data_IF_629653946886
#
_entry.id   IF_629653946886
#
_cell.length_a   1.000
_cell.length_b   1.000
_cell.length_c   1.000
_cell.angle_alpha   90.00
_cell.angle_beta   90.00
_cell.angle_gamma   90.00
#
_symmetry.space_group_name_H-M   'P 1'
#
loop_
_entity.id
_entity.type
_entity.pdbx_description
1 polymer ?
#
# COMPACT_ATOMS: atom_id res chain seq x y z
N UNK A 1 3.84 4.47 -11.93
CA UNK A 1 4.82 3.58 -11.23
C UNK A 1 4.70 2.53 -12.50
N UNK A 2 6.28 2.32 -12.49
CA UNK A 2 7.00 1.78 -13.18
C UNK A 2 7.70 0.15 -12.38
N UNK A 3 7.08 -0.70 -11.58
CA UNK A 3 8.05 -1.55 -10.55
C UNK A 3 7.88 -2.79 -11.31
N UNK A 4 8.26 -2.66 -12.62
CA UNK A 4 8.70 -4.03 -13.90
C UNK A 4 8.07 -5.61 -13.22
N UNK A 5 6.89 -5.02 -12.95
CA UNK A 5 5.86 -6.37 -12.60
C UNK A 5 6.10 -7.03 -14.32
N UNK A 6 6.45 -8.23 -13.79
CA UNK A 6 5.88 -9.26 -15.41
C UNK A 6 4.35 -8.85 -15.33
N UNK A 7 4.46 -8.88 -16.87
CA UNK A 7 2.80 -8.85 -17.51
C UNK A 7 1.45 -9.79 -16.96
N UNK A 8 0.94 -9.09 -15.96
CA UNK A 8 0.17 -9.58 -15.38
C UNK A 8 -1.27 -8.78 -16.36
N UNK A 9 -1.16 -9.15 -17.34
CA UNK A 9 -2.49 -8.70 -18.09
C UNK A 9 -3.96 -8.78 -17.28
N UNK A 10 -4.60 -8.02 -16.99
CA UNK A 10 -5.96 -8.32 -16.44
C UNK A 10 -6.93 -9.17 -16.85
N UNK A 11 -6.27 -10.24 -17.83
CA UNK A 11 -6.57 -11.33 -17.99
C UNK A 11 -6.39 -12.54 -17.26
N UNK A 12 -4.85 -12.19 -16.67
CA UNK A 12 -4.41 -13.45 -16.15
C UNK A 12 -4.90 -13.90 -14.09
N UNK A 13 -5.20 -12.47 -13.57
CA UNK A 13 -5.51 -12.55 -12.51
C UNK A 13 -6.72 -12.72 -12.05
N UNK A 14 -7.59 -13.83 -12.78
CA UNK A 14 -9.24 -13.74 -13.21
C UNK A 14 -10.14 -12.30 -12.67
N UNK A 15 -10.19 -12.07 -13.75
CA UNK A 15 -11.44 -11.33 -14.11
C UNK A 15 -12.57 -12.29 -14.29
N UNK A 16 -12.95 -12.83 -13.02
CA UNK A 16 -14.12 -13.29 -12.76
C UNK A 16 -15.30 -12.19 -13.18
N UNK A 17 -16.51 -12.29 -13.62
CA UNK A 17 -18.02 -11.63 -13.50
C UNK A 17 -18.37 -11.25 -12.47
N UNK A 18 -17.72 -11.12 -11.13
CA UNK A 18 -17.58 -10.55 -9.97
C UNK A 18 -17.30 -9.93 -9.44
N UNK A 19 -15.90 -9.73 -10.32
CA UNK A 19 -14.75 -8.60 -9.23
C UNK A 19 -14.71 -7.25 -10.14
N UNK A 20 -15.66 -6.82 -11.06
CA UNK A 20 -15.53 -5.92 -11.82
C UNK A 20 -16.09 -5.07 -11.07
N UNK A 21 -15.83 -3.84 -10.05
CA UNK A 21 -16.24 -2.95 -9.43
C UNK A 21 -15.36 -2.85 -8.27
N UNK A 22 -14.62 -3.19 -8.22
CA UNK A 22 -13.80 -3.26 -6.60
C UNK A 22 -12.21 -2.84 -7.14
N UNK A 23 -11.50 -2.18 -7.01
CA UNK A 23 -9.94 -1.58 -6.94
C UNK A 23 -9.63 -2.70 -6.68
N UNK A 24 -9.15 -3.01 -7.86
CA UNK A 24 -7.73 -3.97 -8.34
C UNK A 24 -6.11 -3.47 -7.53
N UNK A 25 -6.04 -3.95 -6.25
CA UNK A 25 -4.78 -3.72 -5.82
C UNK A 25 -3.45 -3.21 -6.69
N UNK A 26 -3.36 -4.42 -7.31
CA UNK A 26 -2.53 -5.05 -8.46
C UNK A 26 -2.54 -3.98 -9.64
N UNK A 27 -3.66 -3.61 -9.91
CA UNK A 27 -3.86 -2.49 -11.10
C UNK A 27 -3.10 -0.93 -10.80
N UNK A 28 -2.99 -0.67 -9.68
CA UNK A 28 -2.83 0.39 -9.31
C UNK A 28 -0.89 0.23 -8.68
N UNK A 29 -0.08 -0.75 -8.88
CA UNK A 29 1.14 -0.49 -9.04
C UNK A 29 1.54 -0.80 -10.20
N UNK A 30 1.02 -0.56 -11.46
CA UNK A 30 1.56 -0.17 -12.98
C UNK A 30 0.85 1.15 -13.57
N UNK A 31 1.35 1.76 -14.27
CA UNK A 31 0.77 2.91 -14.74
C UNK A 31 1.10 4.23 -14.35
N UNK A 32 -0.45 5.32 -14.50
CA UNK A 32 -0.35 6.66 -13.89
C UNK A 32 -1.44 6.69 -13.54
N UNK A 33 -1.77 6.97 -12.16
CA UNK A 33 -3.39 7.06 -11.91
C UNK A 33 -3.68 8.56 -11.15
N UNK A 34 -4.28 9.32 -10.79
CA UNK A 34 -4.87 10.61 -10.15
C UNK A 34 -5.84 10.67 -9.41
N UNK A 35 -5.47 10.76 -8.09
CA UNK A 35 -6.21 10.77 -6.59
C UNK A 35 -6.73 12.12 -6.60
N UNK A 36 -7.70 12.07 -5.90
CA UNK A 36 -8.36 13.63 -4.88
C UNK A 36 -8.66 13.14 -3.76
N UNK A 37 -8.42 13.68 -2.94
CA UNK A 37 -8.13 13.62 -1.81
C UNK A 37 -8.72 14.98 -0.90
N UNK A 38 -9.58 15.10 -0.38
CA UNK A 38 -10.64 15.62 0.84
C UNK A 38 -10.60 15.20 1.85
N UNK A 39 -9.69 16.00 2.98
CA UNK A 39 -9.61 15.69 4.47
C UNK A 39 -9.83 16.81 5.13
N UNK A 40 -10.54 16.48 6.15
CA UNK A 40 -10.99 17.37 7.52
C UNK A 40 -10.23 16.72 8.30
N UNK A 41 -10.71 15.76 8.97
CA UNK A 41 -10.28 14.71 10.49
C UNK A 41 -10.63 13.50 9.76
N UNK A 42 -10.31 12.11 10.90
CA UNK A 42 -10.56 10.99 10.25
C UNK A 42 -11.90 10.53 10.39
N UNK A 43 -13.00 11.38 10.81
CA UNK A 43 -14.32 10.95 10.58
C UNK A 43 -15.28 11.81 9.26
N UNK A 44 -14.21 12.65 8.36
CA UNK A 44 -14.32 13.89 7.05
C UNK A 44 -13.55 13.26 6.32
N UNK A 45 -13.14 12.41 5.34
CA UNK A 45 -12.84 12.16 4.31
C UNK A 45 -13.12 11.33 2.87
N UNK A 46 -13.11 12.39 1.70
CA UNK A 46 -13.11 11.35 0.61
C UNK A 46 -11.55 11.49 -0.33
N UNK A 47 -12.08 9.93 -0.76
CA UNK A 47 -10.85 10.10 -1.63
C UNK A 47 -11.47 9.11 -3.17
N UNK A 48 -11.20 9.96 -4.35
CA UNK A 48 -11.84 9.71 -5.56
C UNK A 48 -10.67 9.09 -6.50
N UNK A 49 -10.65 8.26 -7.27
CA UNK A 49 -9.37 7.92 -8.38
C UNK A 49 -10.28 7.48 -9.70
N UNK A 50 -9.85 8.13 -10.48
CA UNK A 50 -10.13 8.44 -12.05
C UNK A 50 -8.92 7.55 -12.90
N UNK A 51 -9.51 6.81 -13.41
CA UNK A 51 -8.36 5.70 -13.96
C UNK A 51 -9.24 5.44 -15.78
N UNK A 52 -8.98 6.44 -16.79
CA UNK A 52 -9.62 6.10 -17.55
C UNK A 52 -10.88 6.96 -17.72
N UNK A 53 -11.96 6.08 -17.77
CA UNK A 53 -13.32 6.58 -17.94
C UNK A 53 -13.88 5.86 -16.56
N UNK A 54 -13.35 5.27 -16.21
CA UNK A 54 -13.76 4.96 -14.74
C UNK A 54 -13.42 5.82 -13.56
N UNK A 55 -14.42 6.27 -12.05
CA UNK A 55 -14.28 6.65 -11.25
C UNK A 55 -14.65 5.29 -10.20
N UNK A 56 -13.77 5.70 -9.25
CA UNK A 56 -13.80 4.87 -7.54
C UNK A 56 -13.57 5.68 -6.67
N UNK A 57 -14.72 6.56 -5.81
CA UNK A 57 -14.93 6.98 -4.62
C UNK A 57 -14.96 6.29 -3.27
N UNK A 58 -14.60 6.88 -2.81
CA UNK A 58 -14.73 6.51 -1.08
C UNK A 58 -15.07 7.54 -0.39
N UNK A 59 -16.16 7.79 0.44
CA UNK A 59 -16.54 9.00 1.24
C UNK A 59 -16.65 8.32 2.34
N UNK A 60 -16.31 8.78 3.32
CA UNK A 60 -16.28 8.86 5.11
C UNK A 60 -16.99 10.32 5.39
N UNK A 61 -18.57 10.44 6.16
CA UNK A 61 -19.11 11.47 6.55
C UNK A 61 -19.17 10.45 8.11
N UNK A 62 -18.90 10.84 9.03
CA UNK A 62 -19.05 10.25 10.68
C UNK A 62 -18.72 8.58 10.37
N UNK A 63 -19.92 8.09 10.83
CA UNK A 63 -19.49 6.78 10.94
C UNK A 63 -19.82 5.76 9.35
N UNK A 64 -20.52 7.17 8.75
CA UNK A 64 -20.95 6.09 7.51
C UNK A 64 -19.77 6.41 6.33
N UNK A 65 -19.41 4.95 5.82
CA UNK A 65 -18.60 4.69 4.66
C UNK A 65 -19.38 4.31 3.55
N UNK A 66 -18.71 5.26 2.14
CA UNK A 66 -19.36 4.62 1.15
C UNK A 66 -18.63 4.22 0.18
N UNK A 67 -18.69 3.34 -0.75
CA UNK A 67 -17.30 3.06 -1.70
C UNK A 67 -18.45 3.00 -2.85
N UNK A 68 -18.17 3.75 -4.22
CA UNK A 68 -18.81 4.18 -5.22
C UNK A 68 -18.05 3.07 -6.34
N UNK A 69 -18.52 2.81 -7.33
CA UNK A 69 -17.60 2.52 -8.29
C UNK A 69 -18.26 2.52 -9.92
N UNK A 70 -17.67 3.20 -10.94
CA UNK A 70 -18.78 3.57 -12.11
C UNK A 70 -18.75 2.44 -13.06
N UNK A 71 -17.66 1.83 -12.89
CA UNK A 71 -17.52 0.47 -13.70
C UNK A 71 -18.26 -0.57 -13.83
N UNK A 72 -18.98 -0.86 -12.69
CA UNK A 72 -20.33 -1.40 -12.61
C UNK A 72 -21.76 -1.06 -12.01
N UNK A 73 -21.28 0.32 -11.83
CA UNK A 73 -22.47 1.07 -11.05
C UNK A 73 -22.82 0.32 -9.64
N UNK A 74 -22.09 0.05 -8.78
CA UNK A 74 -22.06 -0.41 -7.65
C UNK A 74 -21.87 0.37 -6.34
N UNK A 75 -22.37 0.41 -5.37
CA UNK A 75 -22.04 1.31 -4.21
C UNK A 75 -22.45 0.12 -2.99
N UNK A 76 -21.43 0.35 -2.34
CA UNK A 76 -20.95 -0.56 -0.86
C UNK A 76 -21.77 0.59 0.20
N UNK A 77 -22.05 0.59 1.07
CA UNK A 77 -22.64 1.43 2.02
C UNK A 77 -22.39 0.26 3.59
N UNK A 78 -21.09 1.07 4.27
CA UNK A 78 -20.82 0.11 5.66
C UNK A 78 -21.53 1.60 6.77
N UNK A 79 -20.94 1.14 8.08
CA UNK A 79 -20.92 1.88 9.50
C UNK A 79 -19.56 1.29 9.72
N UNK A 80 -18.64 2.27 10.49
CA UNK A 80 -17.35 2.32 11.00
C UNK A 80 -18.16 2.60 12.75
N UNK A 81 -17.57 1.76 13.88
CA UNK A 81 -18.34 1.82 14.97
C UNK A 81 -17.73 2.65 15.55
N UNK A 82 -18.19 3.82 16.42
CA UNK A 82 -17.45 4.60 17.01
C UNK A 82 -16.05 3.70 18.25
N UNK A 83 -14.87 4.74 17.84
CA UNK A 83 -14.31 4.16 18.70
C UNK A 83 -13.10 2.77 17.59
N UNK A 84 -14.06 2.33 16.56
CA UNK A 84 -12.97 1.87 15.77
C UNK A 84 -11.89 2.35 15.22
N UNK A 85 -10.31 1.72 15.31
CA UNK A 85 -9.49 2.37 14.64
C UNK A 85 -9.81 3.04 13.23
N UNK A 86 -9.78 4.12 12.84
CA UNK A 86 -9.73 4.47 11.46
C UNK A 86 -8.76 3.62 10.66
N UNK A 87 -8.98 3.46 9.63
CA UNK A 87 -7.92 2.73 8.49
C UNK A 87 -6.44 3.75 8.42
N UNK A 88 -7.04 5.21 8.87
CA UNK A 88 -5.63 5.68 8.53
C UNK A 88 -4.62 5.91 10.20
N UNK A 89 -5.64 4.95 11.15
CA UNK A 89 -4.87 4.66 12.11
C UNK A 89 -4.59 3.42 12.41
N UNK A 90 -4.40 2.47 11.34
CA UNK A 90 -3.81 1.80 11.05
C UNK A 90 -2.15 1.95 10.36
N UNK A 91 -1.76 2.25 11.97
CA UNK A 91 -0.20 2.60 11.91
C UNK A 91 0.43 1.76 11.03
N UNK A 92 0.87 2.35 9.15
CA UNK A 92 1.15 1.86 8.44
C UNK A 92 1.84 1.00 9.00
N UNK A 93 2.26 -0.24 8.56
CA UNK A 93 2.91 -1.97 9.00
C UNK A 93 4.60 -0.91 9.27
N UNK A 94 5.04 -0.53 10.68
CA UNK A 94 5.63 0.48 10.89
C UNK A 94 7.01 -0.38 10.21
N UNK A 95 7.70 0.35 9.07
CA UNK A 95 8.67 0.30 8.23
C UNK A 95 9.63 -0.21 9.38
N UNK A 96 10.28 -1.69 9.09
CA UNK A 96 11.32 -2.51 10.15
C UNK A 96 12.22 -1.14 10.36
N UNK A 97 12.47 -0.74 11.43
CA UNK A 97 13.72 0.17 11.52
C UNK A 97 12.96 1.02 12.31
N UNK A 98 11.94 1.79 12.50
CA UNK A 98 11.06 2.57 12.47
C UNK A 98 10.92 2.68 13.79
N UNK A 99 11.17 2.75 15.31
CA UNK A 99 11.16 2.80 16.45
C UNK A 99 9.75 3.64 17.30
N UNK A 100 9.03 2.71 18.08
CA UNK A 100 8.02 3.66 18.43
C UNK A 100 7.87 4.89 18.71
N UNK A 101 8.50 6.22 18.31
CA UNK A 101 8.12 7.05 18.73
C UNK A 101 6.87 7.64 17.62
N UNK A 102 6.09 8.46 18.52
CA UNK A 102 5.18 8.92 17.99
C UNK A 102 5.44 10.05 16.88
N UNK A 103 4.12 9.99 15.99
CA UNK A 103 4.12 11.38 14.99
C UNK A 103 4.61 12.77 15.90
N UNK A 104 5.47 13.69 15.47
CA UNK A 104 5.43 15.01 16.63
C UNK A 104 4.69 15.54 15.97
N UNK A 105 4.45 16.83 17.25
CA UNK A 105 3.80 18.09 16.71
C UNK A 105 4.19 18.58 15.90
N UNK A 106 3.38 18.43 14.30
CA UNK A 106 3.87 18.51 12.92
C UNK A 106 3.63 20.38 13.29
N UNK A 107 3.31 20.90 13.92
CA UNK A 107 3.16 22.82 14.38
C UNK A 107 4.77 23.07 14.36
N UNK A 108 5.46 21.96 14.64
CA UNK A 108 6.92 22.77 15.18
C UNK A 108 8.28 21.86 14.34
N UNK A 109 8.69 23.14 13.69
CA UNK A 109 9.56 22.13 12.84
C UNK A 109 10.99 21.72 13.78
N UNK A 110 11.49 22.39 14.55
CA UNK A 110 12.37 21.99 15.28
C UNK A 110 11.63 20.19 16.12
N UNK A 111 10.80 20.25 16.20
CA UNK A 111 10.02 19.03 16.77
C UNK A 111 10.36 17.83 15.91
N UNK A 112 9.88 17.78 14.49
CA UNK A 112 9.93 17.21 13.31
C UNK A 112 11.29 17.53 12.70
N UNK A 113 11.82 18.45 12.48
CA UNK A 113 13.05 17.91 12.16
C UNK A 113 14.03 16.55 13.20
N UNK A 114 13.69 17.29 14.52
CA UNK A 114 14.21 16.01 15.76
C UNK A 114 13.70 14.53 15.58
N UNK A 115 12.23 14.59 15.59
CA UNK A 115 11.98 13.08 15.21
C UNK A 115 12.25 12.36 13.96
N UNK A 116 12.99 13.18 12.80
CA UNK A 116 13.14 13.18 11.65
C UNK A 116 14.55 12.66 11.73
N UNK A 117 15.83 13.28 12.17
CA UNK A 117 16.94 13.20 13.08
C UNK A 117 16.94 11.23 13.40
N UNK A 118 15.83 11.23 14.68
CA UNK A 118 15.84 10.48 15.43
C UNK A 118 15.50 9.40 14.36
N UNK A 119 14.63 9.54 13.78
CA UNK A 119 14.28 8.15 12.49
C UNK A 119 15.06 8.26 11.59
N UNK A 120 16.26 8.34 11.89
CA UNK A 120 17.28 8.83 10.76
C UNK A 120 18.16 7.12 11.32
N UNK A 121 18.29 5.52 11.06
CA UNK A 121 18.66 4.54 10.83
C UNK A 121 20.03 4.72 10.51
N UNK A 122 21.07 4.67 11.42
CA UNK A 122 22.57 4.75 10.63
C UNK A 122 22.81 3.97 9.32
N UNK A 123 21.76 3.19 9.26
CA UNK A 123 21.91 2.31 7.69
C UNK A 123 21.18 3.74 6.51
N UNK A 124 20.87 4.98 6.95
CA UNK A 124 20.41 5.75 5.42
C UNK A 124 21.22 6.94 6.17
N UNK A 125 22.04 7.57 4.81
CA UNK A 125 22.07 8.54 4.60
C UNK A 125 21.17 9.72 4.48
N UNK A 126 21.38 10.88 4.90
CA UNK A 126 20.53 11.97 4.36
C UNK A 126 20.79 13.24 3.90
N UNK A 127 20.75 13.60 2.62
CA UNK A 127 21.27 14.81 2.01
C UNK A 127 20.01 15.78 1.92
N UNK A 128 19.88 17.07 2.18
CA UNK A 128 19.38 18.11 1.92
C UNK A 128 19.50 18.34 0.21
N UNK A 129 18.35 19.00 -0.50
CA UNK A 129 18.78 19.51 -1.93
C UNK A 129 18.16 20.92 -1.74
N UNK A 130 18.61 21.23 -3.08
CA UNK A 130 17.53 22.81 -3.07
C UNK A 130 16.38 23.01 -2.93
N UNK A 131 15.47 24.34 -3.07
CA UNK A 131 14.40 24.51 -2.83
C UNK A 131 13.71 24.46 -4.45
N UNK A 132 12.63 23.40 -4.61
CA UNK A 132 11.76 22.71 -5.64
C UNK A 132 10.37 23.38 -5.67
N UNK A 133 9.46 23.27 -6.69
CA UNK A 133 8.23 23.94 -6.55
C UNK A 133 7.42 22.92 -7.24
N UNK A 134 6.34 21.82 -6.00
CA UNK A 134 6.08 21.23 -6.42
C UNK A 134 4.32 21.99 -6.14
N UNK A 135 3.34 22.02 -6.35
CA UNK A 135 1.60 21.76 -6.58
C UNK A 135 1.89 23.95 -6.36
N UNK A 136 3.01 24.43 -7.27
CA UNK A 136 3.01 25.67 -6.93
C UNK A 136 3.51 25.93 -5.84
N UNK A 137 3.99 25.52 -4.49
CA UNK A 137 4.70 25.79 -3.83
C UNK A 137 6.02 25.51 -3.46
N UNK A 138 6.72 26.14 -2.33
CA UNK A 138 7.75 25.91 -2.59
C UNK A 138 8.40 25.47 -1.97
N UNK A 139 9.48 24.00 -1.50
CA UNK A 139 9.71 23.29 -1.43
C UNK A 139 10.71 22.52 -1.12
N UNK A 140 11.23 21.95 0.29
CA UNK A 140 12.90 21.43 0.72
C UNK A 140 12.48 20.10 0.45
N UNK A 141 13.93 19.47 -0.50
CA UNK A 141 14.34 18.40 -1.39
C UNK A 141 15.23 17.62 0.06
N UNK A 142 14.51 16.02 0.38
CA UNK A 142 15.17 15.52 1.42
C UNK A 142 15.73 14.24 0.21
N UNK A 143 16.98 13.61 0.05
CA UNK A 143 17.12 12.53 -0.44
C UNK A 143 17.52 11.70 0.96
N UNK A 144 16.95 10.74 0.87
CA UNK A 144 17.46 9.17 1.53
C UNK A 144 18.18 8.43 1.10
N UNK A 145 19.46 8.29 1.38
CA UNK A 145 19.79 7.19 0.68
C UNK A 145 20.58 5.76 1.78
N UNK A 146 19.80 4.73 1.63
CA UNK A 146 19.84 3.65 2.11
C UNK A 146 21.91 3.40 1.68
N UNK A 147 22.20 2.54 2.92
CA UNK A 147 23.92 2.27 3.04
C UNK A 147 24.47 0.66 2.82
N UNK A 148 23.10 -0.32 3.47
CA UNK A 148 22.77 -1.28 2.93
C UNK A 148 23.26 -1.63 1.23
N UNK A 149 24.36 -2.72 1.04
CA UNK A 149 24.10 -2.79 -0.39
C UNK A 149 23.56 -3.57 -0.70
N UNK A 150 23.05 -3.90 -0.40
CA UNK A 150 22.20 -5.61 -0.39
C UNK A 150 20.53 -5.24 -0.98
N UNK A 151 19.90 -4.05 -0.75
CA UNK A 151 18.97 -3.54 -1.03
C UNK A 151 18.63 -2.74 -2.37
N UNK A 152 17.27 -3.20 -2.58
CA UNK A 152 17.18 -2.91 -4.46
C UNK A 152 16.58 -1.38 -4.45
N UNK A 153 16.77 -0.76 -3.62
CA UNK A 153 16.16 0.84 -3.21
C UNK A 153 17.63 1.62 -3.31
N UNK A 154 17.56 2.59 -4.15
CA UNK A 154 18.92 3.46 -4.76
C UNK A 154 18.65 4.79 -3.63
N UNK A 155 17.53 5.60 -3.94
CA UNK A 155 17.42 6.43 -2.78
C UNK A 155 15.47 6.45 -3.14
N UNK A 156 15.41 7.54 -1.88
CA UNK A 156 13.84 8.19 -2.01
C UNK A 156 14.18 9.76 -1.88
N UNK A 157 13.60 10.25 -2.55
CA UNK A 157 13.51 11.37 -2.90
C UNK A 157 11.95 12.38 -2.11
N UNK A 158 11.71 12.86 -1.43
CA UNK A 158 10.84 13.98 -0.60
C UNK A 158 11.08 15.27 -1.19
N UNK A 159 10.01 15.92 -1.34
CA UNK A 159 9.71 17.07 -1.16
C UNK A 159 8.94 17.75 0.03
N UNK A 160 9.36 18.27 1.17
CA UNK A 160 8.48 19.20 2.05
C UNK A 160 7.98 20.31 1.64
N UNK A 161 6.99 20.97 1.45
CA UNK A 161 6.43 22.10 1.60
C UNK A 161 6.95 22.78 2.92
N UNK A 162 7.41 24.05 2.40
CA UNK A 162 8.15 24.93 3.05
C UNK A 162 7.66 25.49 3.62
N UNK A 163 6.57 25.86 4.17
CA UNK A 163 5.40 26.37 4.97
C UNK A 163 5.52 25.62 5.94
N UNK A 164 4.58 24.69 5.59
CA UNK A 164 3.82 23.61 6.54
C UNK A 164 4.54 22.62 6.94
N UNK A 165 5.66 21.82 6.01
CA UNK A 165 6.41 21.05 6.08
C UNK A 165 5.48 19.52 6.04
N UNK A 166 4.34 19.44 4.72
CA UNK A 166 3.69 18.41 4.28
C UNK A 166 4.05 17.66 3.43
N UNK A 167 4.52 16.64 3.45
CA UNK A 167 5.32 15.79 2.11
C UNK A 167 4.27 16.46 0.70
N UNK A 168 5.05 16.90 -0.26
CA UNK A 168 4.13 17.61 -1.34
C UNK A 168 4.47 16.19 -2.64
N UNK A 169 5.92 15.55 -2.73
CA UNK A 169 6.05 14.73 -3.26
C UNK A 169 7.12 13.39 -2.85
N UNK A 170 6.82 12.42 -3.29
CA UNK A 170 8.19 11.34 -3.29
C UNK A 170 7.91 10.19 -4.35
N UNK A 171 9.37 10.78 -4.73
CA UNK A 171 10.05 10.08 -6.06
C UNK A 171 11.01 8.57 -5.19
N UNK A 172 10.79 7.11 -5.88
CA UNK A 172 11.64 6.37 -5.38
C UNK A 172 12.32 5.48 -6.39
N UNK A 173 13.72 5.70 -6.50
CA UNK A 173 14.51 5.22 -7.47
C UNK A 173 14.95 3.70 -6.79
N UNK A 174 15.08 2.77 -8.21
CA UNK A 174 15.73 1.73 -7.85
C UNK A 174 16.69 1.69 -7.48
N UNK A 175 18.02 0.88 -7.28
CA UNK A 175 19.45 0.63 -7.04
C UNK A 175 20.13 0.83 -8.36
N UNK A 176 20.99 1.62 -9.00
CA UNK A 176 21.55 1.90 -10.29
C UNK A 176 20.74 2.21 -11.37
N UNK A 177 19.55 2.43 -11.04
CA UNK A 177 18.61 3.43 -12.11
C UNK A 177 18.66 4.92 -11.76
N UNK A 178 18.30 5.63 -12.72
CA UNK A 178 17.98 6.59 -13.18
C UNK A 178 16.40 7.20 -13.38
N UNK A 179 15.55 6.13 -13.12
CA UNK A 179 14.32 5.96 -13.85
C UNK A 179 13.53 5.52 -12.22
N UNK A 180 13.13 6.89 -11.92
CA UNK A 180 11.74 6.16 -11.03
C UNK A 180 11.20 4.84 -10.99
N UNK A 181 10.95 4.09 -9.95
CA UNK A 181 9.75 3.18 -10.21
C UNK A 181 8.58 3.42 -9.71
N UNK A 182 8.32 4.47 -8.49
CA UNK A 182 7.86 5.20 -7.83
C UNK A 182 7.83 7.14 -7.84
N UNK A 183 6.57 7.22 -8.46
CA UNK A 183 6.52 9.15 -8.23
C UNK A 183 5.39 9.42 -7.89
N UNK A 184 5.26 9.97 -6.64
CA UNK A 184 3.88 10.23 -6.26
C UNK A 184 4.54 11.47 -5.80
N UNK A 185 2.70 12.50 -6.41
CA UNK A 185 3.06 14.14 -6.17
C UNK A 185 1.52 14.88 -6.24
N UNK A 186 1.39 15.70 -5.50
CA UNK A 186 0.43 16.64 -5.30
C UNK A 186 0.42 17.78 -6.96
N UNK A 187 -0.13 17.43 -7.84
CA UNK A 187 -0.23 18.58 -8.78
C UNK A 187 -0.91 19.75 -8.35
N UNK A 188 -2.11 19.68 -7.56
CA UNK A 188 -2.88 20.68 -7.30
C UNK A 188 -3.09 20.60 -5.73
N UNK A 189 -2.87 21.25 -4.81
CA UNK A 189 -2.92 21.23 -3.37
C UNK A 189 -3.48 22.55 -2.69
N UNK A 190 -4.82 22.44 -2.23
CA UNK A 190 -5.53 23.45 -1.41
C UNK A 190 -5.64 23.33 0.28
N UNK A 191 -5.47 24.41 1.02
CA UNK A 191 -4.74 24.00 2.65
C UNK A 191 -6.18 24.58 3.31
N UNK A 192 -7.41 25.35 2.15
CA UNK A 192 -8.71 25.99 2.47
C UNK A 192 -9.76 24.11 3.15
N UNK A 193 -10.62 24.50 4.50
CA UNK A 193 -10.82 23.56 4.60
C UNK A 193 -12.06 23.20 3.65
N UNK A 194 -12.26 22.22 2.99
CA UNK A 194 -13.45 21.68 2.23
C UNK A 194 -14.71 22.04 2.51
N UNK A 195 -15.90 22.34 1.68
CA UNK A 195 -17.05 22.34 1.87
C UNK A 195 -17.66 21.18 2.38
N UNK A 196 -18.70 21.67 3.82
CA UNK A 196 -18.97 19.82 4.30
C UNK A 196 -20.12 18.74 3.05
N UNK A 197 -20.49 19.52 2.09
CA UNK A 197 -21.13 18.95 0.92
C UNK A 197 -20.66 18.17 0.10
N UNK A 198 -18.94 18.44 0.60
CA UNK A 198 -18.22 17.08 -0.35
C UNK A 198 -18.40 15.75 0.30
N UNK A 199 -18.36 15.83 1.79
CA UNK A 199 -18.28 14.64 2.03
C UNK A 199 -19.95 13.90 2.78
N UNK A 200 -20.69 14.50 1.71
CA UNK A 200 -22.23 14.06 1.37
C UNK A 200 -22.45 13.30 0.18
N UNK A 201 -22.53 11.60 0.34
CA UNK A 201 -22.75 10.77 -0.77
C UNK A 201 -24.28 10.38 -1.18
N UNK A 202 -24.71 10.74 -2.31
CA UNK A 202 -25.97 10.43 -2.52
C UNK A 202 -26.01 9.19 -3.77
N UNK A 203 -26.20 7.62 -3.65
CA UNK A 203 -25.81 6.85 -4.29
C UNK A 203 -26.51 7.46 -6.32
N UNK A 204 -26.11 7.82 -7.29
CA UNK A 204 -26.36 7.76 -8.60
C UNK A 204 -27.79 6.74 -9.08
N UNK A 205 -28.68 7.90 -9.63
CA UNK A 205 -29.52 6.78 -10.25
C UNK A 205 -29.10 5.56 -11.13
N UNK A 206 -29.98 4.48 -10.69
CA UNK A 206 -29.48 3.14 -11.36
C UNK A 206 -28.63 2.03 -10.47
N UNK A 207 -27.73 3.16 -9.93
CA UNK A 207 -26.65 2.20 -8.66
C UNK A 207 -27.60 1.25 -7.98
N UNK A 208 -26.52 -0.09 -8.06
CA UNK A 208 -27.00 -0.94 -7.26
C UNK A 208 -26.47 -0.80 -5.79
N UNK A 209 -27.19 -0.73 -4.88
CA UNK A 209 -26.69 -0.41 -3.41
C UNK A 209 -26.58 -1.39 -3.03
N UNK A 210 -25.42 -1.92 -2.02
CA UNK A 210 -25.51 -3.05 -1.25
C UNK A 210 -24.94 -2.75 0.20
N UNK A 211 -25.68 -2.49 1.37
CA UNK A 211 -25.81 -2.63 2.69
C UNK A 211 -24.61 -3.50 3.32
N UNK A 212 -23.33 -2.85 3.71
CA UNK A 212 -22.75 -4.09 4.24
C UNK A 212 -23.24 -4.05 5.84
N UNK A 213 -24.23 -5.34 6.08
CA UNK A 213 -24.90 -5.04 7.30
C UNK A 213 -23.94 -5.32 8.76
N UNK A 214 -23.67 -4.69 9.31
CA UNK A 214 -23.27 -5.58 10.65
C UNK A 214 -23.72 -6.88 10.43
N UNK A 215 -22.94 -7.72 10.39
CA UNK A 215 -23.04 -9.29 11.10
C UNK A 215 -23.15 -9.28 12.69
N UNK A 216 -24.18 -8.91 12.96
CA UNK A 216 -24.68 -9.04 13.84
C UNK A 216 -25.20 -10.61 14.34
N UNK A 217 -24.93 -11.16 14.32
CA UNK A 217 -24.46 -12.62 14.18
C UNK A 217 -23.48 -13.39 15.00
N UNK A 218 -23.38 -14.36 15.62
CA UNK A 218 -22.13 -14.75 16.38
C UNK A 218 -21.30 -15.16 15.41
N UNK A 219 -19.78 -14.37 15.01
CA UNK A 219 -19.27 -14.21 13.71
C UNK A 219 -19.08 -16.01 14.21
N UNK A 220 -19.07 -17.12 12.86
CA UNK A 220 -18.59 -18.47 12.79
C UNK A 220 -17.31 -18.31 13.26
N UNK A 221 -17.22 -18.57 15.26
CA UNK A 221 -15.70 -19.56 15.04
C UNK A 221 -15.40 -20.25 14.16
N UNK A 222 -14.65 -19.47 13.33
CA UNK A 222 -13.71 -20.15 12.29
C UNK A 222 -12.73 -20.36 13.33
N UNK A 223 -12.43 -21.65 13.57
CA UNK A 223 -11.06 -22.29 14.21
C UNK A 223 -10.26 -21.53 12.93
N UNK A 224 -9.95 -20.59 13.54
CA UNK A 224 -8.67 -19.73 13.04
C UNK A 224 -7.45 -20.55 13.97
N UNK A 225 -6.66 -21.19 12.96
CA UNK A 225 -5.72 -21.59 13.62
C UNK A 225 -4.61 -20.26 13.94
N UNK A 226 -3.98 -19.95 14.85
CA UNK A 226 -3.34 -18.81 15.11
C UNK A 226 -2.44 -18.73 13.76
N UNK A 227 -2.62 -17.77 13.24
CA UNK A 227 -1.44 -17.64 11.93
C UNK A 227 -0.02 -17.14 12.60
N UNK A 228 0.65 -18.08 12.52
CA UNK A 228 2.34 -17.50 12.92
C UNK A 228 2.48 -15.81 12.64
N UNK A 229 2.34 -15.01 13.70
CA UNK A 229 2.52 -13.89 13.69
C UNK A 229 3.93 -13.60 12.19
N UNK A 230 3.83 -12.98 11.09
CA UNK A 230 5.09 -12.63 10.11
C UNK A 230 5.89 -12.26 11.03
N UNK A 231 7.48 -12.62 10.65
CA UNK A 231 8.42 -11.60 12.00
C UNK A 231 9.33 -11.29 10.83
N UNK A 232 10.01 -10.57 11.32
CA UNK A 232 11.30 -9.49 10.41
C UNK A 232 12.47 -10.34 10.89
N UNK A 233 13.15 -10.22 10.25
CA UNK A 233 14.53 -10.75 9.80
C UNK A 233 15.92 -9.57 8.75
N UNK A 234 16.75 -9.22 9.87
CA UNK A 234 17.76 -8.13 9.35
C UNK A 234 17.05 -6.98 10.08
N UNK A 235 17.48 -5.46 9.80
CA UNK A 235 17.07 -4.34 9.91
C UNK A 235 17.14 -3.37 9.13
N UNK A 236 16.88 -2.57 8.94
CA UNK A 236 16.79 -1.16 8.35
C UNK A 236 15.82 -1.70 6.77
N UNK A 237 16.64 -1.02 5.77
CA UNK A 237 16.84 -0.97 4.11
C UNK A 237 16.66 -2.54 4.04
N UNK A 238 17.29 -3.57 4.52
CA UNK A 238 17.25 -4.72 4.33
C UNK A 238 16.54 -5.57 5.16
N UNK A 239 15.66 -5.62 5.52
CA UNK A 239 14.91 -6.09 6.35
C UNK A 239 14.09 -7.39 5.60
N UNK A 240 14.04 -8.20 6.27
CA UNK A 240 12.82 -9.20 5.21
C UNK A 240 11.18 -9.91 6.18
N UNK A 241 10.42 -9.51 5.51
CA UNK A 241 9.51 -10.25 6.45
C UNK A 241 8.94 -11.79 6.21
N UNK A 242 9.28 -12.57 7.04
CA UNK A 242 9.11 -14.24 6.75
C UNK A 242 7.68 -14.41 7.51
N UNK A 243 6.90 -15.24 7.21
CA UNK A 243 5.66 -15.70 7.40
C UNK A 243 4.92 -16.64 7.06
N UNK A 244 3.78 -17.56 7.12
CA UNK A 244 2.77 -18.58 6.51
C UNK A 244 1.64 -17.65 5.92
N UNK A 245 1.81 -18.40 4.47
CA UNK A 245 0.09 -17.89 3.90
C UNK A 245 -0.45 -18.76 4.85
N UNK A 246 -1.77 -18.31 4.83
CA UNK A 246 -3.28 -19.19 5.28
C UNK A 246 -3.19 -20.51 4.60
N UNK A 247 -3.20 -21.46 5.11
CA UNK A 247 -3.78 -22.73 4.22
C UNK A 247 -5.22 -22.71 3.51
N UNK A 248 -5.06 -22.11 2.10
CA UNK A 248 -6.07 -22.07 1.76
C UNK A 248 -7.11 -23.27 1.42
N UNK A 249 -8.20 -23.42 2.56
CA UNK A 249 -8.97 -24.87 3.16
C UNK A 249 -9.43 -24.72 1.49
N UNK A 250 -9.32 -26.12 0.86
CA UNK A 250 -9.83 -26.67 -0.51
C UNK A 250 -11.08 -27.12 -0.17
N UNK A 251 -11.96 -26.77 0.88
CA UNK A 251 -13.30 -26.73 1.37
C UNK A 251 -14.32 -25.69 1.49
N UNK A 252 -14.31 -25.49 0.07
CA UNK A 252 -15.28 -24.77 -0.43
C UNK A 252 -15.88 -24.95 -1.77
N UNK A 253 -16.14 -26.28 -1.89
CA UNK A 253 -17.10 -26.69 -3.18
C UNK A 253 -18.87 -26.25 -3.23
N UNK A 254 -18.91 -24.79 -3.02
CA UNK A 254 -20.32 -24.18 -3.40
C UNK A 254 -20.18 -22.76 -3.72
N UNK A 255 -20.34 -22.87 -4.88
CA UNK A 255 -20.65 -21.02 -5.61
C UNK A 255 -19.39 -20.88 -6.33
N UNK A 256 -19.51 -20.97 -7.68
CA UNK A 256 -18.62 -20.35 -8.87
C UNK A 256 -16.82 -20.58 -8.56
N UNK A 257 -16.10 -21.25 -9.47
CA UNK A 257 -14.79 -21.32 -9.36
C UNK A 257 -14.41 -19.78 -9.58
N UNK A 258 -14.23 -19.29 -8.57
CA UNK A 258 -12.82 -18.39 -8.20
C UNK A 258 -11.93 -18.63 -8.39
N UNK A 259 -11.44 -18.49 -9.62
CA UNK A 259 -9.50 -18.65 -10.01
C UNK A 259 -8.97 -18.46 -8.56
N UNK A 260 -7.82 -19.15 -7.96
CA UNK A 260 -7.46 -18.91 -6.53
C UNK A 260 -6.22 -18.10 -7.27
N UNK A 261 -6.18 -17.08 -7.13
CA UNK A 261 -5.01 -15.94 -7.76
C UNK A 261 -3.49 -16.34 -7.46
N UNK A 262 -3.31 -17.21 -6.49
CA UNK A 262 -2.01 -17.64 -6.08
C UNK A 262 -1.95 -19.15 -7.37
N UNK A 263 -2.88 -19.38 -7.36
CA UNK A 263 -2.51 -20.82 -8.97
C UNK A 263 -2.06 -19.95 -10.22
N UNK A 264 -2.95 -18.75 -10.39
CA UNK A 264 -2.26 -18.13 -11.17
C UNK A 264 -1.09 -17.50 -11.43
N UNK A 265 -0.58 -17.11 -10.21
CA UNK A 265 0.56 -16.10 -9.79
C UNK A 265 1.80 -17.27 -9.99
N UNK A 266 1.47 -18.61 -9.66
CA UNK A 266 2.43 -19.60 -9.84
C UNK A 266 2.48 -20.03 -11.42
N UNK A 267 1.84 -19.91 -11.95
CA UNK A 267 1.84 -19.88 -13.79
C UNK A 267 2.59 -19.28 -14.14
N UNK A 268 2.53 -18.20 -13.87
CA UNK A 268 3.52 -16.70 -14.38
C UNK A 268 5.02 -16.60 -14.26
N UNK A 269 4.93 -16.84 -12.29
CA UNK A 269 6.39 -16.22 -11.66
C UNK A 269 7.05 -17.46 -12.28
N UNK A 270 8.55 -17.21 -12.37
CA UNK A 270 9.82 -17.97 -12.00
C UNK A 270 9.87 -19.27 -11.02
N UNK A 271 10.40 -20.18 -11.04
CA UNK A 271 10.53 -21.36 -9.97
C UNK A 271 11.75 -21.12 -9.78
N UNK A 272 11.92 -21.37 -8.26
CA UNK A 272 13.08 -21.59 -7.87
C UNK A 272 13.67 -22.69 -6.73
N UNK A 273 15.24 -22.97 -6.62
CA UNK A 273 14.49 -24.34 -5.64
C UNK A 273 16.14 -23.92 -4.65
N UNK A 274 16.45 -24.10 -3.80
CA UNK A 274 17.99 -24.33 -2.65
C UNK A 274 18.01 -24.89 -0.87
N UNK A 275 18.69 -24.71 -0.58
CA UNK A 275 18.45 -25.09 0.54
C UNK A 275 17.29 -24.46 1.46
N UNK A 276 16.50 -23.67 1.26
CA UNK A 276 15.72 -23.48 1.76
C UNK A 276 14.31 -23.96 1.18
N UNK A 277 14.13 -24.88 0.07
CA UNK A 277 13.38 -25.52 -0.02
C UNK A 277 12.87 -25.27 -1.77
N UNK A 278 11.75 -25.24 -2.32
CA UNK A 278 11.58 -24.86 -3.32
C UNK A 278 10.24 -23.77 -3.86
N UNK A 279 10.09 -23.05 -4.79
CA UNK A 279 8.63 -22.38 -4.63
C UNK A 279 8.88 -21.18 -6.07
N UNK A 280 7.63 -20.02 -5.66
CA UNK A 280 7.80 -19.18 -6.88
C UNK A 280 8.43 -17.76 -6.40
N UNK A 281 9.36 -17.14 -7.13
CA UNK A 281 9.76 -15.90 -7.34
C UNK A 281 9.37 -14.64 -7.40
N UNK A 282 8.91 -13.49 -7.32
CA UNK A 282 8.73 -12.47 -7.98
C UNK A 282 9.70 -11.47 -7.59
N UNK A 283 9.91 -10.84 -8.57
CA UNK A 283 11.43 -10.12 -8.63
C UNK A 283 10.70 -8.97 -9.45
N UNK A 284 10.78 -7.54 -8.42
CA UNK A 284 10.48 -6.25 -9.19
C UNK A 284 11.45 -4.91 -9.41
N UNK A 285 11.68 -4.15 -9.65
CA UNK A 285 12.67 -2.74 -9.49
C UNK A 285 12.83 -2.80 -8.25
N UNK A 286 11.80 -2.72 -7.20
CA UNK A 286 11.87 -1.85 -5.56
C UNK A 286 12.51 -3.15 -4.61
N UNK A 287 11.12 -4.22 -5.04
CA UNK A 287 11.56 -5.50 -4.06
C UNK A 287 11.55 -6.66 -4.87
N UNK A 288 11.61 -7.83 -3.79
CA UNK A 288 11.20 -9.13 -3.85
C UNK A 288 10.21 -9.55 -3.26
N UNK A 289 9.75 -10.71 -3.61
CA UNK A 289 8.68 -12.22 -3.04
C UNK A 289 9.07 -13.51 -3.40
N UNK A 290 9.22 -14.03 -2.30
CA UNK A 290 9.37 -15.51 -2.39
C UNK A 290 7.98 -16.11 -2.04
N UNK A 291 7.35 -17.18 -2.00
CA UNK A 291 6.47 -18.03 -1.87
C UNK A 291 6.75 -19.40 -1.93
N UNK A 292 7.36 -19.99 -0.61
CA UNK A 292 7.33 -21.42 -1.30
C UNK A 292 6.47 -22.09 -1.72
N UNK A 293 6.91 -23.65 -1.59
CA UNK A 293 5.69 -24.80 -2.23
C UNK A 293 4.97 -25.43 -0.53
N UNK A 294 5.65 -25.36 0.20
CA UNK A 294 5.54 -25.51 1.54
C UNK A 294 4.61 -24.56 2.74
N UNK A 295 3.82 -23.44 1.61
CA UNK A 295 3.17 -22.10 2.06
C UNK A 295 3.96 -20.95 2.91
N UNK A 296 4.76 -21.63 2.85
CA UNK A 296 5.95 -19.89 3.69
C UNK A 296 6.24 -18.84 2.58
N UNK A 297 6.74 -17.57 2.81
CA UNK A 297 6.56 -16.58 1.99
C UNK A 297 7.63 -15.61 3.10
N UNK A 298 8.88 -15.05 1.84
CA UNK A 298 9.47 -14.10 2.73
C UNK A 298 9.36 -12.97 1.31
N UNK A 299 9.29 -11.46 1.95
CA UNK A 299 9.03 -10.50 1.16
C UNK A 299 10.26 -9.09 1.82
N UNK A 300 11.02 -8.23 0.85
CA UNK A 300 12.04 -7.41 1.55
C UNK A 300 12.40 -6.54 -0.13
N UNK A 301 12.74 -5.58 0.21
CA UNK A 301 13.40 -4.44 -0.81
C UNK A 301 14.77 -5.03 -0.55
N UNK A 302 14.78 -6.60 -1.43
CA UNK A 302 16.24 -6.57 -1.12
C UNK A 302 16.57 -8.15 -2.30
N UNK A 303 17.51 -8.31 -3.02
CA UNK A 303 17.82 -9.41 -4.34
C UNK A 303 17.23 -10.68 -3.47
N UNK A 304 16.62 -11.26 -4.44
CA UNK A 304 16.31 -12.45 -4.40
C UNK A 304 16.86 -13.88 -3.46
N UNK A 305 18.28 -13.53 -3.41
CA UNK A 305 19.38 -14.39 -2.59
C UNK A 305 19.09 -14.34 -1.25
N UNK A 306 18.66 -12.58 -0.64
CA UNK A 306 18.79 -12.22 0.43
C UNK A 306 17.58 -12.94 1.31
N UNK A 307 16.10 -12.80 0.37
CA UNK A 307 15.01 -14.05 0.99
C UNK A 307 15.27 -15.29 1.25
N UNK A 308 15.73 -16.06 0.17
CA UNK A 308 16.22 -17.70 0.34
C UNK A 308 17.37 -18.15 1.74
N UNK A 309 18.29 -16.68 2.06
CA UNK A 309 18.98 -17.06 3.20
C UNK A 309 18.03 -16.58 4.20
N UNK A 310 17.11 -15.59 4.45
CA UNK A 310 16.18 -15.59 5.79
C UNK A 310 15.14 -17.06 5.57
N UNK A 311 14.70 -17.81 4.20
CA UNK A 311 13.54 -18.73 4.76
C UNK A 311 14.68 -20.39 4.95
N UNK A 312 15.88 -20.25 5.15
CA UNK A 312 17.11 -21.00 5.38
C UNK A 312 17.14 -21.42 7.00
N UNK A 313 16.32 -20.53 7.21
CA UNK A 313 16.36 -20.44 8.93
C UNK A 313 15.51 -20.72 9.65
#
# INVERSE_FOLDING_TARGET
MDLGLPDLSAGALGGGAGSAGKLNPVSLLAGSHSWRVWFVDPTHARLALVDGTDEYDVVRNGSDVWQWSSADASVAHGKVPAGAANPGDARPPALPGSGAAGIPDLSNPDAVATWALSQLDPTTAVTSTRTDRVARRSAYGLVLTPRAPDTRIGSVHLSLDAETSLPLAATVFPRGSTRPAVDVRFTTLTLARPAPSIFEFTPPPGATVTIEGRHDGPMPKTDRTPFARPHVVGTGWSSVVVGELPAMSTASTSHGAASDPMAVLRKVLPRASGAWGSGHVLTTRLFSVVVTDDGRFAAGAVDPSVLYAALAH
#
